data_IF_120020895460
#
_entry.id   IF_120020895460
#
_cell.length_a   1.000
_cell.length_b   1.000
_cell.length_c   1.000
_cell.angle_alpha   90.00
_cell.angle_beta   90.00
_cell.angle_gamma   90.00
#
_symmetry.space_group_name_H-M   'P 1'
#
loop_
_entity.id
_entity.type
_entity.pdbx_description
1 polymer ?
#
# COMPACT_ATOMS: atom_id res chain seq x y z
N UNK A 1 27.87 -11.74 -10.76
CA UNK A 1 28.93 -11.78 -9.98
C UNK A 1 30.64 -11.45 -11.15
N UNK A 2 30.69 -12.13 -11.91
CA UNK A 2 31.93 -11.29 -12.35
C UNK A 2 32.40 -10.00 -12.28
N UNK A 3 31.23 -9.30 -12.87
CA UNK A 3 31.42 -7.71 -12.86
C UNK A 3 32.04 -7.37 -11.09
N UNK A 4 31.31 -7.46 -10.37
CA UNK A 4 31.30 -7.51 -8.55
C UNK A 4 33.14 -7.55 -8.51
N UNK A 5 33.23 -8.92 -8.84
CA UNK A 5 34.59 -9.57 -9.02
C UNK A 5 35.74 -8.94 -9.23
N UNK A 6 35.73 -8.53 -10.99
CA UNK A 6 36.30 -7.76 -11.65
C UNK A 6 36.44 -6.05 -11.05
N UNK A 7 35.77 -5.89 -10.29
CA UNK A 7 35.94 -3.99 -9.76
C UNK A 7 36.73 -4.64 -8.34
N UNK A 8 36.20 -5.90 -7.52
CA UNK A 8 36.66 -5.88 -6.15
C UNK A 8 38.34 -5.82 -6.43
N UNK A 9 39.22 -6.85 -7.77
CA UNK A 9 40.15 -7.20 -8.08
C UNK A 9 40.84 -6.34 -8.53
N UNK A 10 40.43 -5.14 -9.11
CA UNK A 10 40.79 -3.59 -9.67
C UNK A 10 40.98 -2.49 -8.64
N UNK A 11 40.24 -2.92 -7.51
CA UNK A 11 39.85 -1.19 -7.01
C UNK A 11 40.82 -1.30 -5.13
N UNK A 12 40.53 -3.21 -4.98
CA UNK A 12 41.21 -3.33 -3.83
C UNK A 12 42.05 -4.47 -3.32
N UNK A 13 42.34 -4.86 -2.78
CA UNK A 13 44.05 -5.65 -1.83
C UNK A 13 43.28 -6.57 -0.75
N UNK A 14 43.66 -7.88 -0.99
CA UNK A 14 43.43 -8.71 0.87
C UNK A 14 44.36 -7.79 1.60
N UNK A 15 43.61 -7.61 2.89
CA UNK A 15 43.72 -7.14 3.98
C UNK A 15 44.69 -7.88 5.14
N UNK A 16 44.77 -9.24 4.68
CA UNK A 16 45.39 -10.40 5.19
C UNK A 16 46.85 -10.67 4.28
N UNK A 17 46.62 -10.87 3.46
CA UNK A 17 47.88 -11.02 2.64
C UNK A 17 48.45 -10.33 1.77
N UNK A 18 47.98 -8.66 1.25
CA UNK A 18 48.23 -8.09 0.42
C UNK A 18 48.68 -8.18 -1.08
N UNK A 19 47.66 -9.28 -1.26
CA UNK A 19 47.59 -9.85 -2.83
C UNK A 19 46.61 -8.98 -3.61
N UNK A 20 46.75 -9.05 -4.75
CA UNK A 20 46.09 -8.21 -5.76
C UNK A 20 45.27 -9.39 -6.68
N UNK A 21 44.14 -8.86 -7.09
CA UNK A 21 43.31 -9.76 -8.25
C UNK A 21 43.29 -11.19 -7.31
N UNK A 22 43.10 -11.12 -6.15
CA UNK A 22 42.92 -12.52 -5.45
C UNK A 22 41.55 -12.59 -4.68
N UNK A 23 40.29 -12.02 -5.39
CA UNK A 23 39.14 -12.18 -4.89
C UNK A 23 38.45 -13.26 -5.37
N UNK A 24 37.26 -14.14 -4.87
CA UNK A 24 36.39 -14.56 -5.72
C UNK A 24 35.25 -13.95 -5.19
N UNK A 25 34.35 -14.10 -5.69
CA UNK A 25 32.36 -13.83 -4.72
C UNK A 25 31.84 -14.68 -5.54
N UNK A 26 31.10 -15.45 -4.21
CA UNK A 26 30.26 -16.59 -4.40
C UNK A 26 28.84 -16.18 -3.83
N UNK A 27 27.96 -16.98 -4.45
CA UNK A 27 26.99 -16.59 -3.67
C UNK A 27 26.21 -18.01 -2.85
N UNK A 28 25.70 -17.74 -1.80
CA UNK A 28 24.93 -19.15 -1.20
C UNK A 28 23.92 -19.00 -1.49
N UNK A 29 23.48 -19.78 -2.32
CA UNK A 29 22.18 -20.08 -2.83
C UNK A 29 21.29 -20.58 -1.69
N UNK A 30 21.85 -21.86 -0.60
CA UNK A 30 21.21 -22.09 0.18
C UNK A 30 20.39 -21.18 1.26
N UNK A 31 21.42 -20.30 1.56
CA UNK A 31 20.89 -19.25 2.59
C UNK A 31 19.98 -18.18 2.09
N UNK A 32 19.22 -18.32 0.96
CA UNK A 32 18.59 -17.65 -0.06
C UNK A 32 17.15 -17.27 1.04
N UNK A 33 16.52 -15.77 0.87
CA UNK A 33 15.17 -15.38 1.80
C UNK A 33 14.59 -14.74 0.93
N UNK A 34 13.97 -15.39 -0.05
CA UNK A 34 13.38 -14.30 -0.35
C UNK A 34 14.19 -13.89 -2.09
N UNK A 35 14.05 -12.09 -2.16
CA UNK A 35 15.22 -11.44 -2.91
C UNK A 35 16.22 -11.29 -2.01
N UNK A 36 16.38 -11.86 -0.89
CA UNK A 36 18.02 -11.68 0.05
C UNK A 36 18.87 -13.12 -0.14
N UNK A 37 20.06 -12.31 -0.65
CA UNK A 37 20.94 -13.67 -0.74
C UNK A 37 22.52 -13.51 -0.01
N UNK A 38 23.19 -13.93 0.75
CA UNK A 38 24.24 -14.15 1.49
C UNK A 38 25.58 -14.47 -0.26
N UNK A 39 26.33 -13.05 0.14
CA UNK A 39 27.50 -12.89 -0.82
C UNK A 39 28.65 -13.61 -0.05
N UNK A 40 29.47 -14.13 -0.42
CA UNK A 40 30.48 -14.62 0.66
C UNK A 40 31.86 -14.39 -0.46
N UNK A 41 32.97 -13.38 -0.02
CA UNK A 41 34.23 -12.90 -0.42
C UNK A 41 35.26 -14.00 -0.04
N UNK A 42 36.21 -14.16 -1.31
CA UNK A 42 37.35 -15.30 -0.66
C UNK A 42 38.23 -14.84 -1.17
N UNK A 43 39.78 -14.49 -0.36
CA UNK A 43 41.02 -14.37 -1.33
C UNK A 43 41.62 -15.67 -1.83
N UNK A 44 41.93 -16.34 -2.97
CA UNK A 44 42.55 -17.27 -3.05
C UNK A 44 43.91 -17.77 -2.75
N UNK A 45 44.59 -16.07 -2.44
CA UNK A 45 45.84 -16.36 -1.96
C UNK A 45 46.09 -17.24 -0.60
N UNK A 46 45.17 -16.81 0.69
CA UNK A 46 44.98 -16.93 1.41
C UNK A 46 44.14 -17.80 2.24
N UNK A 47 43.42 -17.64 1.84
CA UNK A 47 42.01 -18.30 2.17
C UNK A 47 41.29 -17.89 2.84
N UNK A 48 41.40 -16.60 3.51
CA UNK A 48 40.32 -15.55 4.22
C UNK A 48 38.90 -15.56 3.47
N UNK A 49 38.10 -15.69 4.22
CA UNK A 49 36.88 -15.56 3.65
C UNK A 49 35.90 -14.69 4.47
N UNK A 50 34.98 -13.87 3.91
CA UNK A 50 34.21 -13.05 4.88
C UNK A 50 32.82 -13.10 3.83
N UNK A 51 31.77 -13.04 4.55
CA UNK A 51 29.97 -13.11 4.31
C UNK A 51 29.18 -11.92 4.83
N UNK A 52 28.53 -11.70 3.63
CA UNK A 52 27.20 -10.55 3.71
C UNK A 52 25.99 -10.68 3.55
N UNK A 53 25.06 -10.29 4.08
CA UNK A 53 23.67 -10.33 2.99
C UNK A 53 23.78 -8.97 2.05
N UNK A 54 22.74 -9.66 1.33
CA UNK A 54 22.48 -8.44 0.34
C UNK A 54 21.49 -7.80 0.61
N UNK A 55 21.12 -7.40 1.77
CA UNK A 55 19.52 -6.65 2.45
C UNK A 55 20.24 -6.56 3.64
N UNK A 56 19.66 -5.24 4.72
CA UNK A 56 19.48 -4.93 5.88
C UNK A 56 18.32 -6.31 6.63
N UNK A 57 18.56 -6.52 7.73
CA UNK A 57 17.32 -7.03 8.60
C UNK A 57 16.95 -5.82 9.52
N UNK A 58 15.34 -6.01 9.23
CA UNK A 58 14.80 -5.53 10.43
C UNK A 58 13.54 -6.52 11.01
N UNK A 59 12.75 -5.88 11.95
CA UNK A 59 11.88 -6.45 12.59
C UNK A 59 11.08 -7.35 11.94
N UNK A 60 10.76 -7.43 10.96
CA UNK A 60 9.78 -7.95 9.62
C UNK A 60 10.28 -9.06 9.24
N UNK A 61 11.99 -8.40 8.69
CA UNK A 61 12.33 -9.56 8.03
C UNK A 61 13.80 -8.81 7.29
N UNK A 62 13.94 -9.24 5.65
CA UNK A 62 14.77 -8.69 5.07
C UNK A 62 13.87 -7.01 4.31
N UNK A 63 14.82 -5.99 4.50
CA UNK A 63 13.90 -4.67 3.86
C UNK A 63 13.83 -4.86 2.22
N UNK A 64 14.67 -5.64 1.83
CA UNK A 64 14.51 -5.72 0.27
C UNK A 64 12.94 -6.30 -0.11
N UNK A 65 12.81 -7.42 1.13
CA UNK A 65 11.33 -7.89 0.60
C UNK A 65 10.11 -7.10 1.31
N UNK A 66 10.62 -6.41 2.24
CA UNK A 66 9.49 -5.80 2.85
C UNK A 66 8.98 -4.71 1.61
N UNK A 67 10.03 -4.33 1.00
CA UNK A 67 10.28 -3.26 -0.02
C UNK A 67 9.53 -3.98 -1.37
N UNK A 68 9.94 -4.95 -1.88
CA UNK A 68 9.55 -5.77 -2.94
C UNK A 68 7.19 -5.87 -1.98
N UNK A 69 6.99 -5.97 -0.99
CA UNK A 69 5.96 -6.76 -0.88
C UNK A 69 5.34 -5.45 -0.73
N UNK A 70 5.52 -4.10 -0.40
CA UNK A 70 5.03 -2.47 -0.72
C UNK A 70 5.26 -2.18 -1.87
N UNK A 71 6.08 -2.44 -2.54
CA UNK A 71 5.77 -1.84 -3.85
C UNK A 71 4.85 -2.43 -4.72
N UNK A 72 4.44 -3.47 -4.63
CA UNK A 72 3.69 -4.33 -5.32
C UNK A 72 2.25 -3.91 -4.50
N UNK A 73 2.27 -3.58 -3.62
CA UNK A 73 1.15 -3.31 -2.90
C UNK A 73 0.47 -2.20 -3.40
N UNK A 74 1.22 -1.19 -3.75
CA UNK A 74 1.44 0.46 -4.69
C UNK A 74 0.50 0.36 -5.97
N UNK A 75 0.91 -1.00 -6.48
CA UNK A 75 0.74 -1.36 -7.99
C UNK A 75 -0.69 -1.98 -8.06
N UNK A 76 -1.63 -2.29 -6.59
CA UNK A 76 -2.51 -3.40 -6.61
C UNK A 76 -1.92 -5.01 -6.82
N UNK A 77 -1.13 -5.31 -7.09
CA UNK A 77 -0.80 -6.64 -7.08
C UNK A 77 -0.11 -7.28 -6.03
N UNK A 78 -0.78 -8.44 -5.89
CA UNK A 78 -0.45 -9.43 -4.95
C UNK A 78 1.14 -10.37 -5.15
N UNK A 79 0.83 -11.91 -4.25
CA UNK A 79 2.37 -12.59 -4.33
C UNK A 79 2.13 -13.49 -5.78
N UNK A 80 0.71 -13.84 -5.92
CA UNK A 80 1.29 -14.08 -8.03
C UNK A 80 1.27 -13.35 -9.15
N UNK A 81 1.24 -12.06 -8.51
CA UNK A 81 2.07 -11.51 -10.01
C UNK A 81 3.72 -11.28 -9.46
N UNK A 82 3.59 -10.99 -8.06
CA UNK A 82 5.42 -10.74 -7.47
C UNK A 82 5.71 -12.25 -8.34
N UNK A 83 5.57 -13.40 -8.18
CA UNK A 83 6.33 -14.47 -8.43
C UNK A 83 6.18 -14.37 -9.70
N UNK A 84 5.28 -14.31 -10.69
CA UNK A 84 5.42 -14.04 -12.14
C UNK A 84 6.82 -13.17 -12.62
N UNK A 85 6.79 -11.74 -11.73
CA UNK A 85 7.31 -10.89 -11.69
C UNK A 85 9.01 -11.39 -11.94
N UNK A 86 9.12 -12.29 -10.60
CA UNK A 86 10.53 -13.00 -10.35
C UNK A 86 10.75 -13.84 -11.66
N UNK A 87 10.09 -14.96 -11.79
CA UNK A 87 10.38 -15.66 -12.96
C UNK A 87 10.87 -14.95 -13.83
N UNK A 88 10.37 -14.03 -14.66
CA UNK A 88 10.23 -13.19 -15.88
C UNK A 88 11.80 -12.57 -15.72
N UNK A 89 12.40 -12.43 -14.62
CA UNK A 89 13.55 -10.93 -14.42
C UNK A 89 14.52 -12.04 -13.90
N UNK A 90 14.43 -13.50 -13.83
CA UNK A 90 15.29 -14.57 -13.34
C UNK A 90 15.89 -13.83 -12.31
N UNK A 91 14.94 -13.57 -11.39
CA UNK A 91 14.97 -13.28 -10.03
C UNK A 91 14.70 -14.29 -8.99
N UNK A 92 15.48 -14.70 -7.49
CA UNK A 92 14.69 -15.70 -6.84
C UNK A 92 13.19 -15.36 -6.27
N UNK A 93 12.76 -16.58 -6.14
CA UNK A 93 10.98 -16.80 -5.88
C UNK A 93 10.79 -15.88 -4.37
N UNK A 94 9.58 -15.24 -4.80
CA UNK A 94 8.73 -14.28 -3.47
C UNK A 94 9.13 -15.06 -2.24
N UNK A 95 9.38 -14.02 -1.12
CA UNK A 95 9.42 -14.63 -0.03
C UNK A 95 8.57 -15.36 0.27
N UNK A 96 8.87 -16.78 1.01
CA UNK A 96 7.91 -18.00 2.12
C UNK A 96 6.96 -17.14 2.93
N UNK A 97 7.21 -15.97 3.88
CA UNK A 97 6.67 -15.42 4.53
C UNK A 97 5.78 -14.02 3.98
N UNK A 98 5.77 -13.54 2.98
CA UNK A 98 4.57 -12.53 2.25
C UNK A 98 3.33 -12.20 2.53
N UNK A 99 2.59 -13.01 2.98
CA UNK A 99 1.40 -13.12 3.48
C UNK A 99 1.87 -11.89 5.16
N UNK A 100 2.57 -12.47 5.82
CA UNK A 100 2.98 -11.81 7.29
C UNK A 100 3.94 -10.19 6.83
N UNK A 101 4.41 -10.75 5.90
CA UNK A 101 5.10 -9.22 5.62
C UNK A 101 4.20 -7.96 5.02
N UNK A 102 3.03 -8.65 3.66
CA UNK A 102 1.73 -7.83 3.68
C UNK A 102 0.98 -7.85 4.96
N UNK A 103 0.41 -8.52 6.10
CA UNK A 103 -0.44 -8.19 7.35
C UNK A 103 0.64 -7.02 8.26
N UNK A 104 1.91 -7.02 8.36
CA UNK A 104 2.89 -6.53 9.04
C UNK A 104 2.59 -4.89 8.79
N UNK A 105 3.04 -4.92 7.20
CA UNK A 105 2.36 -3.59 6.61
C UNK A 105 1.43 -2.81 6.46
N UNK A 106 -0.37 -3.69 6.16
CA UNK A 106 -1.30 -3.49 6.34
C UNK A 106 -1.38 -2.53 7.87
N UNK A 107 -1.37 -3.30 8.77
CA UNK A 107 -1.25 -2.39 10.30
C UNK A 107 -0.06 -1.27 10.70
N UNK A 108 0.94 -1.49 9.92
CA UNK A 108 1.62 0.16 9.79
C UNK A 108 1.31 1.19 9.10
N UNK A 109 0.86 0.97 7.78
CA UNK A 109 0.15 1.54 7.13
C UNK A 109 -1.69 1.99 7.48
N UNK A 110 -2.29 1.29 8.15
CA UNK A 110 -3.37 1.56 8.79
C UNK A 110 -3.64 2.64 10.26
N UNK A 111 -2.13 2.27 10.98
CA UNK A 111 -1.76 3.70 12.03
C UNK A 111 -1.23 4.72 11.25
N UNK A 112 -0.20 4.69 10.28
CA UNK A 112 0.06 5.87 9.50
C UNK A 112 -1.32 6.89 9.20
N UNK A 113 -2.20 5.95 8.63
CA UNK A 113 -3.38 6.68 8.06
C UNK A 113 -3.92 7.26 8.94
N UNK A 114 -4.46 6.31 9.87
CA UNK A 114 -4.95 6.97 11.41
C UNK A 114 -4.69 8.48 11.83
N UNK A 115 -3.23 8.14 12.23
CA UNK A 115 -2.40 9.58 12.75
C UNK A 115 -2.75 10.51 11.78
N UNK A 116 -2.56 10.32 10.16
CA UNK A 116 -2.64 11.34 9.58
C UNK A 116 -3.99 12.28 9.15
N UNK A 117 -5.35 11.41 9.42
CA UNK A 117 -6.77 11.55 9.28
C UNK A 117 -7.05 12.64 10.67
N UNK A 118 -6.64 11.82 11.68
CA UNK A 118 -6.71 12.75 13.12
C UNK A 118 -6.36 14.13 12.69
N UNK A 119 -4.73 14.23 12.42
CA UNK A 119 -4.04 15.78 11.99
C UNK A 119 -4.63 16.33 11.19
N UNK A 120 -5.76 15.83 9.84
CA UNK A 120 -6.46 16.45 9.16
C UNK A 120 -7.49 17.05 9.55
N UNK A 121 -8.59 15.96 10.61
CA UNK A 121 -9.37 16.64 11.60
C UNK A 121 -9.29 17.37 12.38
N UNK A 122 -8.37 18.14 13.32
CA UNK A 122 -7.74 18.39 13.83
C UNK A 122 -7.23 20.25 13.09
N UNK A 123 -6.74 20.30 12.19
CA UNK A 123 -6.38 21.55 10.80
C UNK A 123 -8.17 21.52 10.60
N UNK A 124 -8.68 20.37 10.04
CA UNK A 124 -10.04 21.09 9.67
C UNK A 124 -10.64 22.10 11.19
N UNK A 125 -11.21 21.49 11.77
CA UNK A 125 -11.77 22.13 13.43
C UNK A 125 -11.01 23.52 13.70
N UNK A 126 -9.81 23.80 13.80
CA UNK A 126 -9.01 24.93 13.35
C UNK A 126 -9.30 25.92 12.29
N UNK A 127 -9.29 25.49 11.12
CA UNK A 127 -9.94 26.65 10.32
C UNK A 127 -11.16 26.71 10.34
N UNK A 128 -12.36 26.05 11.29
CA UNK A 128 -13.68 26.12 11.04
C UNK A 128 -14.38 26.35 12.36
N UNK A 129 -13.06 27.74 12.72
CA UNK A 129 -13.97 28.46 13.93
C UNK A 129 -13.45 27.78 15.56
N UNK A 130 -12.79 26.44 15.23
CA UNK A 130 -13.43 25.59 16.53
C UNK A 130 -14.61 24.88 16.54
N UNK A 131 -14.97 25.03 15.23
CA UNK A 131 -16.67 24.32 15.04
C UNK A 131 -15.88 22.99 14.97
N UNK A 132 -16.87 21.96 15.10
CA UNK A 132 -16.71 20.18 14.79
C UNK A 132 -17.54 20.51 13.40
N UNK A 133 -18.45 21.04 13.17
CA UNK A 133 -19.67 20.77 12.34
C UNK A 133 -18.30 20.79 10.61
N UNK A 134 -17.96 19.83 10.27
CA UNK A 134 -16.88 20.00 9.09
C UNK A 134 -17.72 19.50 8.32
N UNK A 135 -17.84 20.80 7.15
CA UNK A 135 -18.22 20.27 5.24
C UNK A 135 -17.83 19.27 4.97
N UNK A 136 -17.93 18.57 3.91
CA UNK A 136 -17.19 17.37 3.75
C UNK A 136 -17.66 17.26 2.22
N UNK A 137 -16.22 17.36 1.38
CA UNK A 137 -16.80 16.13 -0.44
C UNK A 137 -16.67 15.14 -0.16
N UNK A 138 -17.67 14.10 -0.65
CA UNK A 138 -17.61 12.49 -0.67
C UNK A 138 -16.74 12.42 -1.76
N UNK A 139 -15.67 11.60 -2.24
CA UNK A 139 -15.90 10.93 -3.23
C UNK A 139 -15.42 9.36 -3.25
N UNK A 140 -15.79 8.62 -4.00
CA UNK A 140 -15.68 7.27 -4.50
C UNK A 140 -14.64 6.65 -5.60
N UNK A 141 -14.17 5.22 -5.32
CA UNK A 141 -13.84 5.03 -6.56
C UNK A 141 -13.34 3.21 -6.33
N UNK A 142 -13.65 2.77 -7.25
CA UNK A 142 -14.00 0.98 -7.46
C UNK A 142 -12.91 0.41 -8.34
N UNK A 143 -13.26 -0.63 -7.67
CA UNK A 143 -11.57 -1.55 -8.33
C UNK A 143 -11.84 -1.81 -10.29
N UNK A 144 -13.30 -2.14 -10.55
CA UNK A 144 -12.97 -1.63 -11.98
C UNK A 144 -14.07 -1.26 -12.36
N UNK A 145 -14.12 -0.66 -13.37
CA UNK A 145 -14.94 -0.12 -14.26
C UNK A 145 -16.21 -0.55 -14.64
N UNK A 146 -17.26 0.39 -14.46
CA UNK A 146 -18.92 -0.35 -14.57
C UNK A 146 -19.52 -1.06 -13.66
N UNK A 147 -21.16 -1.57 -13.49
CA UNK A 147 -21.01 -1.99 -12.15
C UNK A 147 -20.54 -3.86 -12.14
N UNK A 148 -19.54 -3.97 -12.29
CA UNK A 148 -19.04 -4.99 -12.03
C UNK A 148 -17.78 -5.24 -11.07
N UNK A 149 -18.12 -4.14 -10.05
CA UNK A 149 -16.79 -3.82 -8.97
C UNK A 149 -17.38 -4.26 -8.03
N UNK A 150 -16.56 -5.65 -7.16
CA UNK A 150 -16.39 -5.84 -5.99
C UNK A 150 -16.07 -5.38 -5.28
N UNK A 151 -15.44 -4.36 -5.22
CA UNK A 151 -14.60 -3.72 -4.76
C UNK A 151 -14.53 -2.19 -4.54
N UNK A 152 -14.96 -1.26 -3.86
CA UNK A 152 -15.02 0.22 -3.57
C UNK A 152 -14.16 0.74 -2.69
N UNK A 153 -14.00 2.02 -2.03
CA UNK A 153 -13.21 2.99 -1.52
C UNK A 153 -14.19 4.10 -1.32
N UNK A 154 -15.02 4.79 -0.07
CA UNK A 154 -15.22 6.26 0.13
C UNK A 154 -14.42 6.85 0.58
N UNK A 155 -14.36 8.23 0.40
CA UNK A 155 -13.52 8.91 1.19
C UNK A 155 -14.35 10.35 1.52
N UNK A 156 -14.52 11.20 2.18
CA UNK A 156 -14.46 12.26 3.22
C UNK A 156 -13.39 12.95 3.21
N UNK A 157 -13.81 14.55 2.35
CA UNK A 157 -12.43 15.09 2.52
C UNK A 157 -12.77 16.55 2.80
N UNK A 158 -12.32 17.07 3.93
CA UNK A 158 -13.28 18.15 4.38
C UNK A 158 -12.82 19.34 3.17
N UNK A 159 -13.84 20.18 2.80
CA UNK A 159 -13.63 21.08 2.11
C UNK A 159 -12.98 22.17 1.80
N UNK A 160 -12.94 22.84 3.28
CA UNK A 160 -12.08 24.08 3.53
C UNK A 160 -10.06 23.51 3.92
N UNK A 161 -9.86 22.21 4.24
CA UNK A 161 -8.51 21.75 4.47
C UNK A 161 -7.89 20.95 3.02
N UNK A 162 -8.72 20.77 1.78
CA UNK A 162 -9.15 19.71 1.11
C UNK A 162 -7.95 18.52 1.38
N UNK A 163 -8.33 18.12 2.86
CA UNK A 163 -7.40 16.74 3.20
C UNK A 163 -8.31 15.72 3.59
N UNK A 164 -8.17 14.27 3.25
CA UNK A 164 -9.22 13.20 3.64
C UNK A 164 -9.57 13.20 4.92
N UNK A 165 -10.53 13.37 5.54
CA UNK A 165 -10.60 13.14 6.99
C UNK A 165 -11.16 11.74 7.56
N UNK A 166 -11.90 11.10 6.67
CA UNK A 166 -12.78 9.34 6.64
C UNK A 166 -12.83 8.62 5.51
N UNK A 167 -12.73 7.55 5.84
CA UNK A 167 -12.39 6.94 4.70
C UNK A 167 -13.44 5.37 4.94
N UNK A 168 -14.30 4.79 3.92
CA UNK A 168 -14.98 3.45 4.38
C UNK A 168 -14.48 2.47 2.84
N UNK A 169 -13.56 1.29 3.53
CA UNK A 169 -13.86 -0.10 2.19
C UNK A 169 -14.80 -0.57 1.75
N UNK A 170 -15.84 -0.55 0.54
CA UNK A 170 -16.68 -1.37 0.37
C UNK A 170 -16.16 -2.60 -0.30
N UNK A 171 -16.42 -4.05 0.07
CA UNK A 171 -16.68 -5.24 -0.77
C UNK A 171 -17.42 -5.74 -0.19
N UNK A 172 -18.39 -6.40 -1.66
CA UNK A 172 -19.62 -7.31 -2.15
C UNK A 172 -18.69 -8.82 -2.14
N UNK A 173 -18.01 -8.53 -1.76
CA UNK A 173 -17.01 -10.24 -1.90
C UNK A 173 -16.83 -10.23 -0.31
N UNK A 174 -17.54 -11.85 0.74
CA UNK A 174 -16.91 -12.69 1.75
C UNK A 174 -16.50 -13.72 1.19
N UNK A 175 -15.16 -13.70 1.55
CA UNK A 175 -14.10 -15.19 1.80
C UNK A 175 -15.21 -16.14 2.41
N UNK A 176 -15.58 -15.85 3.23
CA UNK A 176 -16.36 -17.24 4.16
C UNK A 176 -17.82 -17.53 3.70
N UNK A 177 -18.66 -16.05 3.37
CA UNK A 177 -19.58 -17.01 2.46
C UNK A 177 -19.50 -17.47 1.14
N UNK A 178 -18.22 -17.35 0.72
CA UNK A 178 -17.40 -18.26 -0.67
C UNK A 178 -17.45 -19.59 -0.42
N UNK A 179 -16.81 -19.64 0.72
CA UNK A 179 -16.50 -20.88 1.19
C UNK A 179 -17.28 -21.89 2.37
N UNK A 180 -18.50 -21.37 2.37
CA UNK A 180 -19.51 -21.94 2.77
C UNK A 180 -21.12 -22.21 2.03
N UNK A 181 -21.05 -23.03 1.56
CA UNK A 181 -22.71 -22.96 0.77
C UNK A 181 -23.27 -23.17 1.55
N UNK A 182 -24.40 -21.99 2.01
CA UNK A 182 -25.86 -21.88 2.29
C UNK A 182 -25.72 -20.97 3.92
N UNK A 183 -25.71 -19.69 4.20
CA UNK A 183 -26.50 -18.82 4.94
C UNK A 183 -25.16 -18.35 6.08
N UNK A 184 -24.70 -17.11 5.63
CA UNK A 184 -24.55 -15.67 6.29
C UNK A 184 -25.22 -14.49 6.15
N UNK A 185 -26.39 -14.52 7.16
CA UNK A 185 -27.62 -13.73 7.29
C UNK A 185 -27.17 -12.56 7.74
N UNK A 186 -25.46 -12.44 8.53
CA UNK A 186 -25.04 -11.38 9.15
C UNK A 186 -24.04 -10.53 8.09
N UNK A 187 -23.55 -11.43 7.01
CA UNK A 187 -22.50 -10.44 6.15
C UNK A 187 -23.20 -9.36 5.35
N UNK A 188 -24.36 -9.83 4.79
CA UNK A 188 -25.55 -8.42 4.06
C UNK A 188 -25.76 -7.54 5.00
N UNK A 189 -25.95 -7.55 6.39
CA UNK A 189 -26.22 -6.97 7.12
C UNK A 189 -25.49 -5.65 7.60
N UNK A 190 -23.99 -6.25 7.06
CA UNK A 190 -22.86 -5.48 7.98
C UNK A 190 -22.28 -4.58 7.10
N UNK A 191 -22.92 -4.34 5.55
CA UNK A 191 -22.91 -3.79 4.27
C UNK A 191 -23.50 -2.79 3.54
N UNK A 192 -24.62 -3.47 4.47
CA UNK A 192 -25.65 -2.50 4.07
C UNK A 192 -26.22 -1.39 5.49
N UNK A 193 -25.74 -1.43 6.49
CA UNK A 193 -26.23 -0.92 7.55
C UNK A 193 -24.90 0.50 8.06
N UNK A 194 -23.95 -0.12 7.42
CA UNK A 194 -22.73 0.90 7.61
C UNK A 194 -22.95 2.32 6.18
N UNK A 195 -23.63 1.25 4.90
CA UNK A 195 -24.25 2.35 3.78
C UNK A 195 -25.16 3.03 4.68
N UNK A 196 -26.38 2.63 4.92
CA UNK A 196 -27.77 3.34 5.80
C UNK A 196 -26.95 4.25 6.81
N UNK A 197 -26.61 3.69 7.71
CA UNK A 197 -25.76 4.80 8.71
C UNK A 197 -24.97 6.49 8.28
N UNK A 198 -24.44 6.06 6.74
CA UNK A 198 -23.95 7.19 5.83
C UNK A 198 -25.21 8.08 5.79
N UNK A 199 -26.15 6.99 5.00
CA UNK A 199 -27.51 7.49 4.73
C UNK A 199 -28.26 8.27 5.07
N UNK A 200 -28.15 8.14 6.76
CA UNK A 200 -29.14 8.70 7.72
C UNK A 200 -28.35 10.30 8.14
N UNK A 201 -26.42 10.26 8.74
CA UNK A 201 -26.29 11.16 9.11
C UNK A 201 -25.62 12.25 7.44
N UNK A 202 -25.98 12.11 6.81
CA UNK A 202 -26.39 12.94 4.84
C UNK A 202 -26.63 12.55 4.36
N UNK A 203 -27.89 13.61 4.13
CA UNK A 203 -29.10 13.57 3.48
C UNK A 203 -28.60 13.73 1.74
N UNK A 204 -27.79 12.28 1.68
CA UNK A 204 -27.76 12.59 -0.50
C UNK A 204 -28.58 12.73 -1.29
N UNK A 205 -28.99 13.46 -2.07
CA UNK A 205 -29.50 13.09 -3.48
C UNK A 205 -28.10 13.06 -4.34
N UNK A 206 -28.22 12.06 -5.06
CA UNK A 206 -27.37 11.44 -5.91
C UNK A 206 -27.77 11.85 -7.30
N UNK A 207 -26.89 12.58 -8.13
CA UNK A 207 -26.72 13.14 -9.48
C UNK A 207 -26.22 12.65 -10.00
N UNK A 208 -25.91 11.60 -11.00
CA UNK A 208 -25.03 10.82 -11.41
C UNK A 208 -24.84 11.64 -12.55
N UNK A 209 -23.00 12.15 -12.92
CA UNK A 209 -22.79 12.57 -13.95
C UNK A 209 -21.89 11.85 -14.72
N UNK A 210 -22.45 11.18 -15.96
CA UNK A 210 -21.98 10.42 -17.07
C UNK A 210 -20.35 11.00 -17.15
N UNK A 211 -18.96 10.64 -17.22
CA UNK A 211 -18.00 11.08 -17.86
C UNK A 211 -17.59 9.65 -19.18
N UNK A 212 -17.67 9.96 -20.67
CA UNK A 212 -16.25 9.58 -21.42
C UNK A 212 -15.14 8.93 -21.62
N UNK A 213 -15.31 8.23 -22.12
CA UNK A 213 -13.63 7.02 -22.63
C UNK A 213 -12.57 8.09 -21.98
N UNK A 214 -11.63 7.85 -21.09
CA UNK A 214 -10.02 8.06 -21.37
C UNK A 214 -9.40 7.46 -19.81
N UNK A 215 -8.81 7.05 -20.35
CA UNK A 215 -7.27 6.02 -19.41
C UNK A 215 -6.76 7.04 -18.62
N UNK A 216 -6.53 6.80 -17.33
CA UNK A 216 -5.24 7.11 -16.91
C UNK A 216 -4.85 5.99 -15.28
N UNK A 217 -3.75 5.77 -15.13
CA UNK A 217 -2.70 5.48 -13.85
C UNK A 217 -3.16 5.94 -12.80
N UNK A 218 -2.97 6.09 -11.43
CA UNK A 218 -2.94 6.67 -10.87
C UNK A 218 -2.08 8.18 -10.81
N UNK A 219 -2.33 8.76 -10.71
CA UNK A 219 -1.71 10.07 -10.57
C UNK A 219 -2.94 11.03 -10.28
N UNK A 220 -2.46 11.64 -8.97
CA UNK A 220 -3.22 13.00 -8.38
C UNK A 220 -3.92 13.73 -8.96
N UNK A 221 -5.06 13.65 -9.32
CA UNK A 221 -6.06 14.88 -10.03
C UNK A 221 -7.30 15.58 -9.31
N UNK A 222 -6.38 16.56 -8.71
CA UNK A 222 -7.57 17.57 -8.03
C UNK A 222 -8.06 17.90 -9.11
N UNK A 223 -9.37 17.28 -9.44
CA UNK A 223 -10.26 18.47 -10.41
C UNK A 223 -11.44 18.75 -10.26
N UNK A 224 -11.04 20.17 -9.52
CA UNK A 224 -12.63 20.82 -9.17
C UNK A 224 -13.40 20.58 -9.88
N UNK A 225 -14.96 20.44 -10.05
CA UNK A 225 -15.54 20.51 -9.90
C UNK A 225 -16.41 21.25 -9.21
N UNK A 226 -16.09 22.62 -8.95
CA UNK A 226 -17.37 23.63 -8.44
C UNK A 226 -18.17 23.65 -9.13
N UNK A 227 -19.31 23.30 -8.67
CA UNK A 227 -20.53 23.86 -8.29
C UNK A 227 -21.35 23.85 -7.18
N UNK A 228 -20.91 25.21 -6.64
CA UNK A 228 -21.66 25.65 -5.47
C UNK A 228 -23.15 25.40 -5.36
N UNK A 229 -23.11 24.44 -4.61
CA UNK A 229 -24.59 24.39 -3.90
C UNK A 229 -24.64 24.19 -2.22
N UNK A 230 -24.99 25.81 -2.31
CA UNK A 230 -25.38 26.11 -0.69
C UNK A 230 -26.41 25.73 0.02
N UNK A 231 -26.24 24.50 0.95
CA UNK A 231 -27.33 24.53 1.67
C UNK A 231 -27.10 24.83 3.12
N UNK A 232 -27.72 26.49 3.32
CA UNK A 232 -28.27 27.40 4.18
C UNK A 232 -29.20 26.77 5.05
N UNK A 233 -29.07 25.95 5.60
CA UNK A 233 -30.08 25.08 6.74
C UNK A 233 -30.37 26.41 7.82
N UNK A 234 -31.82 26.45 7.40
CA UNK A 234 -32.34 27.31 8.05
C UNK A 234 -32.30 27.36 9.28
N UNK A 235 -33.04 29.12 9.74
CA UNK A 235 -32.62 29.45 11.15
C UNK A 235 -34.26 28.78 11.83
N UNK A 236 -33.74 28.33 13.09
CA UNK A 236 -35.14 27.70 14.15
C UNK A 236 -35.76 29.48 14.37
N UNK A 237 -37.02 29.71 13.86
CA UNK A 237 -37.80 30.68 14.22
C UNK A 237 -37.83 30.29 15.45
N UNK A 238 -37.58 30.98 16.44
CA UNK A 238 -38.63 31.31 17.59
C UNK A 238 -39.40 32.32 17.59
N UNK A 239 -40.16 31.32 18.23
CA UNK A 239 -41.14 31.97 19.29
C UNK A 239 -41.45 31.08 20.59
#
# INVERSE_FOLDING_TARGET
MNVLKTLLNTVSKCKHCNSTDCFDVLEETNSRRGLTTSLVFICKSCGCSSSSKTSYISENGYDINTILVYGMRCIGNGKCAVRTLCAVMNLSPPPAKFERLNSSLCRALSSACSKSMLKAIEGAVSRNDNSRDITVALDGTWQKRGHTSINGVITATSLDTGKVIDFQCLCKYCFICKNKSNDCKDCQKKLTDTMLEWKVKVKFECFSVLFPRGTFVMQNILRMATRKIFLKNQRVKSV
#
